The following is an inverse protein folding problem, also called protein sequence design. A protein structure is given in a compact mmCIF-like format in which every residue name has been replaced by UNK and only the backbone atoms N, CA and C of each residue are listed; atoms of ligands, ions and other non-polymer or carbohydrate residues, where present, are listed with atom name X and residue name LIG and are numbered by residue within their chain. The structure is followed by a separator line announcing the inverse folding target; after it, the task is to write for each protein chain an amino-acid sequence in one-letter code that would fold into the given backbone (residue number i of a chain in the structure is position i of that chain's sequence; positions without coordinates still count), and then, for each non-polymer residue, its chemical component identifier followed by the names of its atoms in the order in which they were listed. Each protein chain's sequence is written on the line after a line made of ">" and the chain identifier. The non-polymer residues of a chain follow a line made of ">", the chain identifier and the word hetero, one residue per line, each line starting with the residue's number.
data_IF_508301493400
#
_entry.id   IF_508301493400
#
_cell.length_a   1.000
_cell.length_b   1.000
_cell.length_c   1.000
_cell.angle_alpha   90.00
_cell.angle_beta   90.00
_cell.angle_gamma   90.00
#
_symmetry.space_group_name_H-M   'P 1'
#
loop_
_entity.id
_entity.type
_entity.pdbx_description
1 polymer ?
#
# COMPACT_ATOMS: atom_id res chain seq x y z
N UNK A 1 10.08 4.28 -9.84
CA UNK A 1 10.32 3.50 -10.23
C UNK A 1 9.35 1.95 -10.50
N UNK A 2 9.12 1.20 -11.32
CA UNK A 2 8.02 0.55 -11.22
C UNK A 2 7.86 -0.82 -10.51
N UNK A 3 8.72 -2.09 -10.48
CA UNK A 3 8.98 -3.11 -9.92
C UNK A 3 10.19 -4.31 -10.00
N UNK A 4 10.91 -4.81 -9.18
CA UNK A 4 12.06 -5.20 -9.49
C UNK A 4 12.10 -6.13 -10.56
N UNK A 5 10.95 -6.65 -10.98
CA UNK A 5 11.68 -7.41 -12.06
C UNK A 5 11.34 -6.57 -13.85
N UNK A 6 10.70 -5.15 -13.82
CA UNK A 6 11.23 -4.28 -14.67
C UNK A 6 11.75 -3.08 -14.48
N UNK A 7 12.72 -2.63 -13.67
CA UNK A 7 13.39 -2.00 -13.14
C UNK A 7 14.68 -2.44 -12.86
N UNK A 8 15.89 -1.95 -13.32
CA UNK A 8 17.38 -2.20 -12.91
C UNK A 8 17.51 -1.60 -11.58
N UNK A 9 18.76 -2.52 -10.71
CA UNK A 9 19.28 -2.35 -9.92
C UNK A 9 19.60 -0.53 -9.79
N UNK A 10 20.55 -0.64 -10.84
CA UNK A 10 20.99 0.46 -10.94
C UNK A 10 20.04 2.14 -11.24
N UNK A 11 18.82 1.55 -11.85
CA UNK A 11 17.62 3.18 -11.78
C UNK A 11 17.16 3.23 -10.78
N UNK A 12 17.21 2.00 -9.61
CA UNK A 12 16.51 1.82 -8.45
C UNK A 12 17.30 2.88 -7.77
N UNK A 13 18.84 2.92 -7.77
CA UNK A 13 19.77 3.42 -6.85
C UNK A 13 19.77 4.86 -7.48
N UNK A 14 19.87 5.32 -8.86
CA UNK A 14 19.29 6.91 -9.27
C UNK A 14 18.37 7.28 -8.61
N UNK A 15 17.03 6.93 -8.67
CA UNK A 15 15.87 6.96 -8.67
C UNK A 15 15.98 7.65 -6.61
N UNK A 16 16.16 6.42 -6.38
CA UNK A 16 16.42 6.83 -4.57
C UNK A 16 17.61 8.38 -4.43
N UNK A 17 18.79 8.31 -5.47
CA UNK A 17 19.74 9.26 -5.02
C UNK A 17 18.80 10.65 -5.29
N UNK A 18 18.08 10.74 -6.56
CA UNK A 18 17.53 12.17 -6.88
C UNK A 18 16.51 12.37 -5.94
N UNK A 19 15.44 11.19 -5.41
CA UNK A 19 14.34 11.13 -4.44
C UNK A 19 15.00 12.12 -3.16
N UNK A 20 16.23 11.70 -2.79
CA UNK A 20 16.76 12.28 -1.38
C UNK A 20 17.55 13.28 -1.60
N UNK A 21 17.85 13.71 -3.07
CA UNK A 21 18.30 15.46 -2.78
C UNK A 21 17.27 16.39 -3.28
N UNK A 22 15.90 15.77 -3.99
CA UNK A 22 15.19 16.89 -4.08
C UNK A 22 13.59 16.64 -3.28
N UNK A 23 13.92 15.88 -1.70
CA UNK A 23 12.69 15.47 -0.88
C UNK A 23 11.68 14.87 -1.64
N UNK A 24 11.81 14.25 -2.68
CA UNK A 24 10.95 13.27 -3.16
C UNK A 24 10.68 11.90 -2.13
N UNK A 25 8.81 12.05 -2.67
CA UNK A 25 8.84 10.09 -2.09
C UNK A 25 9.00 9.40 -3.19
N UNK A 26 8.90 7.87 -2.88
CA UNK A 26 9.09 6.96 -4.04
C UNK A 26 8.09 6.21 -3.67
N UNK A 27 7.16 5.38 -4.75
CA UNK A 27 6.95 4.22 -4.70
C UNK A 27 6.68 3.63 -5.76
N UNK A 28 6.57 1.98 -5.22
CA UNK A 28 6.95 1.17 -6.07
C UNK A 28 5.97 -0.55 -5.81
N UNK A 29 5.90 -1.34 -6.50
CA UNK A 29 5.36 -2.36 -6.64
C UNK A 29 6.34 -3.61 -5.93
N UNK A 30 6.14 -3.99 -5.47
CA UNK A 30 7.03 -4.85 -4.61
C UNK A 30 6.37 -6.21 -3.49
N UNK A 31 7.05 -7.64 -4.01
CA UNK A 31 6.46 -8.61 -3.69
C UNK A 31 4.76 -8.83 -3.70
N UNK A 32 4.52 -8.68 -4.64
CA UNK A 32 3.40 -8.24 -5.34
C UNK A 32 2.70 -10.18 -5.55
N UNK A 33 3.48 -10.89 -6.31
CA UNK A 33 3.32 -12.29 -6.81
C UNK A 33 4.43 -13.06 -6.43
N UNK A 34 3.86 -14.55 -6.50
CA UNK A 34 5.05 -15.57 -6.25
C UNK A 34 6.18 -15.58 -7.06
N UNK A 35 5.40 -14.89 -8.52
CA UNK A 35 6.18 -15.28 -9.56
C UNK A 35 7.57 -13.84 -9.58
N UNK A 36 7.23 -13.10 -9.21
CA UNK A 36 8.29 -12.06 -9.09
C UNK A 36 9.40 -12.37 -8.02
N UNK A 37 8.96 -13.07 -6.68
CA UNK A 37 10.17 -13.49 -6.27
C UNK A 37 10.55 -14.50 -6.75
N UNK A 38 10.42 -15.45 -7.25
CA UNK A 38 10.90 -16.55 -8.10
C UNK A 38 11.64 -16.02 -9.14
N UNK A 39 11.20 -15.09 -9.64
CA UNK A 39 12.30 -14.72 -11.15
C UNK A 39 13.40 -13.80 -10.49
N UNK A 40 13.33 -13.07 -9.20
CA UNK A 40 14.46 -12.33 -8.39
C UNK A 40 15.48 -13.61 -8.04
N UNK A 41 14.40 -14.30 -7.41
CA UNK A 41 15.71 -15.62 -6.63
C UNK A 41 16.58 -16.69 -7.94
N UNK A 42 15.93 -17.37 -8.41
CA UNK A 42 16.33 -18.01 -9.35
C UNK A 42 16.56 -17.78 -10.80
N UNK A 43 15.94 -16.51 -11.07
CA UNK A 43 16.26 -16.12 -12.32
C UNK A 43 14.98 -17.09 -13.73
N UNK A 44 14.23 -17.54 -13.36
CA UNK A 44 12.76 -18.50 -13.91
C UNK A 44 11.55 -18.70 -13.57
N UNK A 45 10.90 -19.79 -13.87
CA UNK A 45 9.33 -19.47 -14.05
C UNK A 45 8.75 -18.27 -14.85
N UNK A 46 7.18 -18.41 -14.56
CA UNK A 46 6.37 -17.03 -15.88
C UNK A 46 6.30 -16.31 -16.07
N UNK A 47 6.87 -15.31 -15.18
CA UNK A 47 7.78 -14.14 -15.24
C UNK A 47 9.15 -14.00 -16.40
N UNK A 48 10.33 -14.39 -16.22
CA UNK A 48 11.11 -15.10 -16.87
C UNK A 48 10.71 -15.34 -18.10
N UNK A 49 9.62 -15.90 -18.48
CA UNK A 49 9.92 -16.31 -19.70
C UNK A 49 8.22 -15.37 -20.84
N UNK A 50 7.98 -14.43 -19.92
CA UNK A 50 6.46 -12.96 -20.14
C UNK A 50 7.74 -12.37 -20.48
N UNK A 51 8.66 -11.81 -19.58
CA UNK A 51 9.71 -10.79 -20.42
C UNK A 51 10.71 -11.21 -21.49
N UNK A 52 11.03 -12.73 -21.60
CA UNK A 52 11.75 -13.34 -22.99
C UNK A 52 10.94 -13.23 -24.46
N UNK A 53 9.53 -13.30 -24.02
CA UNK A 53 8.65 -13.66 -25.63
C UNK A 53 8.21 -12.36 -25.44
N UNK A 54 8.34 -11.21 -24.74
CA UNK A 54 8.25 -9.80 -24.86
C UNK A 54 9.72 -9.04 -25.44
N UNK A 55 11.08 -9.71 -25.37
CA UNK A 55 12.30 -9.29 -26.09
C UNK A 55 12.57 -8.23 -24.91
N UNK A 56 12.11 -8.14 -23.54
CA UNK A 56 12.34 -6.89 -22.84
C UNK A 56 13.34 -7.86 -21.29
N UNK A 57 13.37 -8.61 -21.50
CA UNK A 57 14.54 -9.37 -20.76
C UNK A 57 15.98 -8.79 -21.26
N UNK A 58 16.73 -7.86 -20.41
CA UNK A 58 18.43 -7.67 -20.53
C UNK A 58 18.43 -8.79 -20.87
N UNK A 59 19.81 -8.33 -22.13
CA UNK A 59 20.76 -9.07 -22.58
C UNK A 59 22.32 -9.86 -21.18
N UNK A 60 22.47 -10.88 -21.14
CA UNK A 60 22.99 -11.58 -20.06
C UNK A 60 22.28 -11.36 -18.61
N UNK A 61 21.07 -11.36 -18.40
CA UNK A 61 20.56 -10.87 -17.11
C UNK A 61 20.71 -12.22 -16.15
N UNK A 62 21.03 -11.58 -15.28
CA UNK A 62 21.09 -12.12 -14.18
C UNK A 62 20.34 -12.64 -12.59
N UNK A 63 19.85 -13.16 -12.01
CA UNK A 63 19.02 -13.12 -11.04
C UNK A 63 19.80 -12.21 -9.72
N UNK A 64 19.04 -11.38 -9.04
CA UNK A 64 20.29 -11.07 -7.90
C UNK A 64 20.30 -12.11 -6.61
N UNK A 65 19.38 -13.26 -6.63
CA UNK A 65 19.85 -14.67 -5.69
C UNK A 65 18.87 -14.18 -4.91
N UNK A 66 18.38 -12.73 -4.06
CA UNK A 66 17.52 -12.77 -2.96
C UNK A 66 16.04 -12.13 -2.95
N UNK A 67 15.32 -12.20 -2.19
CA UNK A 67 13.92 -11.69 -2.45
C UNK A 67 13.92 -10.44 -2.04
N UNK A 68 12.62 -9.94 -2.71
CA UNK A 68 12.24 -8.58 -3.21
C UNK A 68 12.65 -7.50 -2.32
N UNK A 69 12.45 -7.90 -0.76
CA UNK A 69 12.85 -7.03 0.40
C UNK A 69 14.11 -6.64 0.24
N UNK A 70 14.97 -7.61 0.66
CA UNK A 70 16.74 -7.71 0.31
C UNK A 70 16.86 -7.17 -0.43
N UNK A 71 16.41 -7.21 -2.10
CA UNK A 71 16.87 -6.53 -3.19
C UNK A 71 16.34 -4.86 -2.56
N UNK A 72 15.05 -4.87 -2.43
CA UNK A 72 14.73 -3.28 -2.01
C UNK A 72 15.91 -2.16 -0.59
N UNK A 73 16.27 -3.14 -0.05
CA UNK A 73 17.06 -2.89 0.92
C UNK A 73 18.40 -2.43 -0.08
N UNK A 74 19.35 -3.50 -0.58
CA UNK A 74 20.35 -3.66 -1.49
C UNK A 74 20.48 -2.06 -2.18
N UNK A 75 19.16 -1.72 -2.61
CA UNK A 75 19.30 -0.76 -3.61
C UNK A 75 18.94 0.71 -3.03
N UNK A 76 18.75 0.62 -1.38
CA UNK A 76 18.73 1.65 -0.68
C UNK A 76 17.16 2.24 -0.91
N UNK A 77 15.87 1.44 -1.26
CA UNK A 77 14.56 2.11 -1.10
C UNK A 77 14.40 2.11 0.63
N UNK A 78 14.74 0.98 1.09
CA UNK A 78 14.35 1.15 2.60
C UNK A 78 14.39 1.94 3.54
N UNK A 79 15.83 2.60 2.94
CA UNK A 79 16.59 4.00 3.78
C UNK A 79 15.41 5.10 3.47
N UNK A 80 14.95 4.96 2.11
CA UNK A 80 13.95 6.66 2.04
C UNK A 80 12.99 5.97 2.33
N UNK A 81 12.20 7.47 2.41
CA UNK A 81 10.37 7.29 2.80
C UNK A 81 9.52 7.14 1.33
N UNK A 82 9.46 5.43 1.18
CA UNK A 82 9.10 4.77 0.30
C UNK A 82 7.84 4.51 0.60
N UNK A 83 6.75 4.53 -0.37
CA UNK A 83 5.53 3.03 -0.47
C UNK A 83 5.94 2.23 -1.07
N UNK A 84 5.78 1.18 -0.52
CA UNK A 84 5.80 -0.40 -1.18
C UNK A 84 4.45 -0.91 -1.04
N UNK A 85 3.76 -1.03 -2.56
CA UNK A 85 2.29 -1.64 -2.68
C UNK A 85 2.69 -3.13 -3.02
N UNK A 86 1.42 -3.51 -1.95
CA UNK A 86 1.05 -5.20 -2.06
C UNK A 86 1.44 -5.48 -1.20
N UNK A 87 3.13 -6.32 -0.72
CA UNK A 87 3.82 -7.04 -0.45
C UNK A 87 3.11 -7.42 0.22
N UNK A 88 2.52 -8.59 -0.64
CA UNK A 88 1.47 -10.20 -0.64
C UNK A 88 2.62 -11.20 0.29
N UNK A 89 3.95 -11.51 -0.58
CA UNK A 89 4.73 -12.50 -0.56
C UNK A 89 5.61 -12.06 0.39
N UNK A 90 6.05 -12.00 1.74
CA UNK A 90 6.96 -12.13 2.70
C UNK A 90 7.33 -13.07 3.81
N UNK A 91 8.51 -13.56 4.13
CA UNK A 91 8.77 -14.12 5.44
C UNK A 91 9.27 -13.30 6.66
N UNK A 92 9.26 -13.87 7.59
CA UNK A 92 9.49 -13.61 8.80
C UNK A 92 11.01 -12.47 8.86
N UNK A 93 11.80 -12.72 7.97
CA UNK A 93 13.26 -12.04 7.86
C UNK A 93 12.95 -10.55 6.81
N UNK A 94 11.87 -10.37 5.84
CA UNK A 94 11.73 -9.53 5.15
C UNK A 94 10.65 -8.80 6.08
N UNK A 95 9.84 -8.72 7.50
CA UNK A 95 9.07 -8.16 8.02
C UNK A 95 10.32 -7.54 9.18
N UNK A 96 11.39 -8.33 9.60
CA UNK A 96 12.30 -7.30 10.31
C UNK A 96 13.03 -6.04 9.18
N UNK A 97 13.21 -6.63 7.97
CA UNK A 97 14.14 -5.62 7.35
C UNK A 97 12.81 -4.15 7.27
N UNK A 98 11.65 -4.89 7.30
CA UNK A 98 10.70 -3.99 6.88
C UNK A 98 10.20 -3.03 8.30
N UNK A 99 10.18 -3.69 9.48
CA UNK A 99 9.94 -3.24 10.84
C UNK A 99 11.44 -2.00 10.64
N UNK A 100 12.20 -2.07 10.02
CA UNK A 100 13.41 -1.47 10.92
C UNK A 100 13.77 0.05 9.65
N UNK A 101 13.12 -0.17 8.50
CA UNK A 101 12.93 0.78 7.51
C UNK A 101 12.29 1.63 7.90
N UNK A 102 12.30 2.70 6.51
CA UNK A 102 11.41 3.94 6.72
C UNK A 102 10.53 4.21 5.67
N UNK A 103 9.70 2.83 5.24
CA UNK A 103 8.91 2.46 4.36
C UNK A 103 7.14 2.33 4.98
N UNK A 104 6.09 2.94 4.14
CA UNK A 104 4.87 2.63 4.36
C UNK A 104 4.71 1.24 3.25
N UNK A 105 3.39 0.44 3.70
CA UNK A 105 3.01 -0.12 3.09
C UNK A 105 1.21 0.11 2.54
N UNK A 106 1.45 -0.21 1.20
CA UNK A 106 -0.08 0.51 0.42
C UNK A 106 -0.51 -1.33 0.41
N UNK A 107 -1.39 -1.80 0.73
CA UNK A 107 -2.26 -3.02 1.21
C UNK A 107 -3.61 -2.61 0.01
N UNK A 108 -3.38 -2.96 -0.72
CA UNK A 108 -4.63 -3.75 -1.44
C UNK A 108 -5.82 -4.77 -1.45
N UNK A 109 -6.68 -4.61 -0.76
CA UNK A 109 -7.54 -6.00 -0.42
C UNK A 109 -8.33 -6.65 -1.34
N UNK A 110 -9.25 -5.77 -2.17
CA UNK A 110 -10.16 -6.49 -2.79
C UNK A 110 -9.06 -7.02 -4.45
N UNK A 111 -8.22 -6.36 -4.52
CA UNK A 111 -7.38 -6.56 -5.86
C UNK A 111 -6.46 -8.00 -5.33
N UNK A 112 -6.17 -7.96 -3.80
CA UNK A 112 -5.23 -9.11 -3.32
C UNK A 112 -6.15 -10.09 -3.18
N UNK A 113 -7.70 -10.08 -3.02
CA UNK A 113 -8.58 -11.28 -3.01
C UNK A 113 -9.32 -11.25 -4.78
N UNK A 114 -8.36 -10.67 -5.15
CA UNK A 114 -9.36 -10.82 -7.24
C UNK A 114 -8.16 -11.91 -7.44
N UNK A 115 -6.49 -11.47 -7.40
CA UNK A 115 -5.80 -12.23 -7.51
C UNK A 115 -5.96 -13.83 -6.70
N UNK A 116 -6.16 -13.88 -6.00
CA UNK A 116 -6.09 -14.95 -5.07
C UNK A 116 -5.14 -15.38 -4.65
N UNK A 117 -4.29 -14.15 -3.49
CA UNK A 117 -3.29 -14.32 -2.75
C UNK A 117 -3.59 -15.16 -1.46
N UNK A 118 -2.72 -15.59 -0.90
CA UNK A 118 -2.46 -16.22 0.12
C UNK A 118 -2.88 -14.91 1.15
N UNK A 119 -3.31 -15.83 2.96
CA UNK A 119 -3.54 -14.28 3.44
C UNK A 119 -2.36 -13.39 3.67
N UNK A 120 -2.96 -11.96 3.67
CA UNK A 120 -1.45 -11.13 3.60
C UNK A 120 -1.56 -11.01 5.55
N UNK A 121 -0.08 -10.76 5.34
CA UNK A 121 0.63 -9.85 6.86
C UNK A 121 0.67 -8.74 7.11
N UNK A 122 -0.35 -8.18 6.89
CA UNK A 122 -0.74 -6.69 7.31
C UNK A 122 -1.10 -6.64 8.74
N UNK A 123 -1.63 -7.86 9.52
CA UNK A 123 -1.66 -7.75 10.57
C UNK A 123 -0.22 -7.92 11.99
N UNK A 124 0.54 -8.92 10.67
CA UNK A 124 1.99 -8.57 11.24
C UNK A 124 2.88 -7.61 11.15
N UNK A 125 2.59 -7.11 10.29
CA UNK A 125 3.10 -5.43 9.76
C UNK A 125 3.00 -4.90 11.47
N UNK A 126 1.22 -4.61 11.06
CA UNK A 126 0.90 -3.59 12.20
C UNK A 126 1.53 -3.48 13.73
N UNK A 127 1.59 -5.21 14.13
CA UNK A 127 2.31 -5.44 15.39
C UNK A 127 3.51 -5.19 15.55
N UNK A 128 4.45 -5.05 14.70
CA UNK A 128 5.98 -4.16 13.82
C UNK A 128 5.96 -3.16 13.96
N UNK A 129 5.22 -2.39 14.19
CA UNK A 129 4.99 -0.56 14.32
C UNK A 129 5.55 -0.59 12.52
N UNK A 130 4.97 -1.14 12.00
CA UNK A 130 5.05 -1.12 9.96
C UNK A 130 3.52 -0.03 9.92
N UNK A 131 3.95 1.20 9.44
CA UNK A 131 2.71 2.00 8.14
C UNK A 131 2.15 1.19 7.62
N UNK A 132 0.74 0.63 7.77
CA UNK A 132 0.19 0.28 6.71
C UNK A 132 -0.70 0.91 6.07
N UNK A 133 -1.31 1.31 5.41
CA UNK A 133 -2.17 2.17 4.63
C UNK A 133 -3.38 1.34 2.93
N UNK A 134 -4.41 1.41 3.57
CA UNK A 134 -5.00 0.62 2.27
C UNK A 134 -4.81 1.69 1.08
N UNK A 135 -4.87 1.13 0.26
CA UNK A 135 -4.88 1.26 -1.64
C UNK A 135 -5.74 0.72 -2.20
N UNK A 136 -6.71 0.80 -3.31
CA UNK A 136 -7.62 0.25 -4.22
C UNK A 136 -6.53 -0.39 -5.28
N UNK A 137 -5.33 -0.19 -5.76
CA UNK A 137 -4.57 -0.19 -6.95
C UNK A 137 -5.54 0.49 -7.93
N UNK A 138 -6.07 -0.36 -8.92
CA UNK A 138 -6.79 0.14 -10.62
C UNK A 138 -8.16 -0.81 -10.10
N UNK A 139 -8.70 0.02 -11.51
CA UNK A 139 -10.11 -0.97 -11.78
C UNK A 139 -9.83 -1.89 -12.75
N UNK A 140 -8.60 -2.77 -13.06
CA UNK A 140 -8.08 -3.88 -13.60
C UNK A 140 -8.51 -5.23 -12.60
N UNK A 141 -8.35 -4.76 -11.61
CA UNK A 141 -8.66 -5.51 -9.74
C UNK A 141 -9.50 -5.23 -9.04
N UNK A 142 -9.99 -4.18 -8.93
CA UNK A 142 -10.85 -3.64 -7.99
C UNK A 142 -12.28 -3.43 -8.72
N UNK A 143 -13.61 -3.30 -7.91
CA UNK A 143 -14.68 -2.86 -8.70
C UNK A 143 -14.73 -1.41 -8.40
N UNK A 144 -14.23 -0.49 -7.93
CA UNK A 144 -14.28 0.84 -7.90
C UNK A 144 -13.38 1.07 -6.98
N UNK A 145 -13.19 2.36 -7.22
CA UNK A 145 -12.08 3.43 -6.28
C UNK A 145 -12.09 3.68 -5.12
N UNK A 146 -12.98 3.38 -4.39
CA UNK A 146 -13.35 3.77 -3.34
C UNK A 146 -12.51 3.20 -2.19
N UNK A 147 -11.27 4.19 -1.53
CA UNK A 147 -10.89 3.54 -0.10
C UNK A 147 -11.94 3.23 0.87
N UNK A 148 -13.38 3.61 0.91
CA UNK A 148 -14.12 2.85 1.59
C UNK A 148 -15.12 1.93 1.64
N UNK A 149 -15.02 1.61 0.13
CA UNK A 149 -15.10 0.08 -0.06
C UNK A 149 -14.08 -0.24 0.56
N UNK A 150 -12.65 -0.57 0.23
CA UNK A 150 -11.54 -1.22 0.67
C UNK A 150 -11.40 -1.49 2.47
N UNK A 151 -12.17 -0.68 2.96
CA UNK A 151 -12.46 -0.64 4.28
C UNK A 151 -13.27 -1.29 4.84
N UNK A 152 -14.67 -1.14 4.19
CA UNK A 152 -15.69 -2.05 4.37
C UNK A 152 -15.28 -3.97 4.13
N UNK A 153 -14.46 -3.55 2.85
CA UNK A 153 -14.15 -5.59 2.59
C UNK A 153 -13.24 -6.24 3.32
N UNK A 154 -12.38 -4.86 4.22
CA UNK A 154 -11.46 -5.48 5.61
C UNK A 154 -12.30 -5.36 6.59
N UNK A 155 -13.49 -4.82 6.97
CA UNK A 155 -14.13 -5.31 8.17
C UNK A 155 -15.27 -6.26 7.91
N UNK A 156 -15.24 -6.83 6.94
CA UNK A 156 -16.02 -7.62 6.67
C UNK A 156 -15.67 -9.30 7.14
N UNK A 157 -13.82 -9.34 6.40
CA UNK A 157 -13.06 -10.60 6.34
C UNK A 157 -12.19 -10.75 7.62
N UNK A 158 -12.46 -9.16 8.47
CA UNK A 158 -12.06 -9.44 9.66
C UNK A 158 -12.42 -8.70 10.74
N UNK A 159 -14.00 -9.48 11.06
CA UNK A 159 -14.52 -8.97 12.08
C UNK A 159 -14.37 -8.77 13.74
N UNK A 160 -13.26 -9.45 13.94
CA UNK A 160 -12.53 -9.15 15.10
C UNK A 160 -11.30 -7.99 15.23
N UNK A 161 -11.25 -7.18 14.36
CA UNK A 161 -10.25 -5.61 14.32
C UNK A 161 -11.09 -4.59 14.45
N UNK A 162 -10.41 -3.82 14.88
CA UNK A 162 -11.33 -2.62 15.77
C UNK A 162 -11.65 -1.50 14.67
N UNK A 163 -13.12 -1.06 14.35
CA UNK A 163 -13.08 -0.83 13.49
C UNK A 163 -12.21 0.58 13.09
N UNK A 164 -11.95 1.23 14.27
CA UNK A 164 -11.25 2.45 14.59
C UNK A 164 -10.15 2.22 13.85
N UNK A 165 -9.35 0.85 13.72
CA UNK A 165 -7.67 0.51 13.14
C UNK A 165 -8.08 0.36 12.12
N UNK A 166 -9.10 0.30 11.36
CA UNK A 166 -9.39 0.06 9.73
C UNK A 166 -9.58 1.55 9.17
N UNK A 167 -10.13 2.46 9.93
CA UNK A 167 -10.38 3.67 9.36
C UNK A 167 -8.92 4.45 9.29
N UNK A 168 -8.35 4.28 10.82
CA UNK A 168 -6.50 5.03 10.41
C UNK A 168 -6.11 4.18 9.43
N UNK A 169 -6.10 3.13 9.08
CA UNK A 169 -5.52 2.58 7.79
C UNK A 169 -6.02 3.77 6.83
N UNK A 170 -7.07 3.98 6.16
CA UNK A 170 -7.66 4.59 5.23
C UNK A 170 -7.29 5.98 5.59
N UNK A 171 -7.20 6.53 6.56
CA UNK A 171 -6.67 8.16 6.67
C UNK A 171 -5.14 8.25 7.13
N UNK A 172 -5.28 8.40 8.27
CA UNK A 172 -3.74 9.36 8.97
C UNK A 172 -2.78 8.36 8.39
N UNK A 173 -2.97 6.92 8.31
CA UNK A 173 -1.97 5.92 7.76
C UNK A 173 -1.73 6.60 6.76
N UNK A 174 -2.87 6.84 5.43
CA UNK A 174 -2.22 6.84 4.38
C UNK A 174 -2.04 8.13 4.37
N UNK A 175 -1.84 9.27 5.59
CA UNK A 175 -1.40 10.67 4.94
C UNK A 175 0.06 10.25 5.24
N UNK A 176 0.61 9.61 6.68
CA UNK A 176 1.65 9.48 6.87
C UNK A 176 2.47 8.07 5.61
N UNK A 177 1.68 7.71 5.12
CA UNK A 177 2.55 6.59 4.12
C UNK A 177 2.85 7.70 2.98
N UNK A 178 2.48 8.41 2.41
CA UNK A 178 2.62 10.24 1.26
C UNK A 178 3.45 11.15 2.30
N UNK A 179 3.50 11.24 3.56
CA UNK A 179 4.11 12.34 4.31
C UNK A 179 3.67 13.89 4.22
N UNK A 180 2.13 13.28 4.37
CA UNK A 180 1.52 14.70 4.78
C UNK A 180 0.52 14.61 5.84
N UNK A 181 1.28 13.48 6.82
CA UNK A 181 0.02 13.30 7.95
C UNK A 181 0.42 14.78 9.37
N UNK A 182 1.29 15.60 8.97
CA UNK A 182 1.06 17.00 9.79
C UNK A 182 0.04 18.20 8.77
N UNK A 183 -0.26 17.39 7.59
CA UNK A 183 -1.23 18.49 6.68
C UNK A 183 -2.82 17.74 6.66
N UNK A 184 -2.63 16.75 6.76
CA UNK A 184 -4.24 15.97 6.83
C UNK A 184 -4.27 14.68 7.13
N UNK A 185 -5.18 13.91 7.50
CA UNK A 185 -5.67 12.55 7.87
C UNK A 185 -6.22 12.67 9.16
N UNK A 186 -6.63 13.58 9.94
CA UNK A 186 -7.19 13.92 11.14
C UNK A 186 -7.85 15.21 11.02
N UNK A 187 -8.95 15.44 11.96
CA UNK A 187 -9.52 16.87 12.16
C UNK A 187 -8.99 17.20 13.34
N UNK A 188 -7.81 18.17 13.53
CA UNK A 188 -7.06 18.56 14.65
C UNK A 188 -6.51 19.59 14.07
N UNK A 189 -6.23 20.99 15.20
CA UNK A 189 -5.91 22.75 14.47
C UNK A 189 -4.85 22.21 14.06
N UNK A 190 -4.97 23.58 12.79
CA UNK A 190 -3.38 23.58 12.04
C UNK A 190 -3.35 22.94 10.80
N UNK A 191 -4.55 22.03 10.66
CA UNK A 191 -4.42 21.01 9.58
C UNK A 191 -5.34 21.43 8.55
N UNK A 192 -5.14 20.94 6.98
CA UNK A 192 -6.65 21.42 6.07
C UNK A 192 -7.15 20.70 6.34
N UNK A 193 -8.72 21.47 6.52
CA UNK A 193 -9.67 20.65 6.31
C UNK A 193 -10.48 19.99 5.36
N UNK A 194 -9.36 18.63 5.09
CA UNK A 194 -10.28 17.89 4.39
C UNK A 194 -11.00 16.90 4.70
N UNK A 195 -11.93 16.47 4.79
CA UNK A 195 -13.07 15.71 5.27
C UNK A 195 -14.18 15.15 4.43
N UNK A 196 -15.31 13.75 4.39
CA UNK A 196 -16.26 13.97 4.13
C UNK A 196 -17.47 13.72 4.89
N UNK A 197 -18.62 14.34 4.89
CA UNK A 197 -19.69 14.51 5.46
C UNK A 197 -20.60 12.89 5.03
N UNK A 198 -21.02 12.34 6.08
CA UNK A 198 -21.73 10.95 5.99
C UNK A 198 -23.36 11.14 6.82
N UNK A 199 -24.12 10.66 6.07
CA UNK A 199 -25.71 10.87 6.94
C UNK A 199 -25.42 9.92 8.06
N UNK A 200 -25.96 10.14 9.35
CA UNK A 200 -26.06 9.20 10.23
C UNK A 200 -26.97 8.66 10.73
N UNK A 201 -27.76 7.80 10.81
CA UNK A 201 -29.39 7.02 11.26
C UNK A 201 -28.96 7.46 12.81
N UNK A 202 -30.42 7.45 13.10
CA UNK A 202 -30.19 7.63 15.09
C UNK A 202 -30.22 6.38 15.32
N UNK A 203 -30.01 5.44 14.93
CA UNK A 203 -29.74 4.12 15.32
C UNK A 203 -28.06 3.36 15.28
N UNK A 204 -27.50 4.72 14.73
CA UNK A 204 -26.24 4.43 14.86
C UNK A 204 -25.15 5.41 16.17
N UNK A 205 -26.20 6.11 16.83
CA UNK A 205 -25.09 6.36 17.73
C UNK A 205 -24.63 5.99 18.81
N UNK A 206 -24.38 4.26 19.15
CA UNK A 206 -23.78 3.60 19.79
C UNK A 206 -21.72 3.18 19.48
N UNK A 207 -22.40 3.53 17.60
CA UNK A 207 -20.68 2.99 17.06
C UNK A 207 -20.74 3.82 15.47
N UNK A 208 -20.14 4.82 15.72
CA UNK A 208 -20.17 5.32 14.39
C UNK A 208 -18.58 4.67 13.16
N UNK A 209 -17.88 4.32 14.22
CA UNK A 209 -16.97 3.60 13.34
C UNK A 209 -16.97 2.14 12.99
N UNK A 210 -18.34 1.48 13.07
CA UNK A 210 -18.65 0.15 13.09
C UNK A 210 -19.65 0.74 11.69
N UNK A 211 -20.36 1.70 11.92
CA UNK A 211 -21.70 2.09 11.25
C UNK A 211 -21.12 2.28 9.89
N UNK A 212 -20.19 3.10 10.00
CA UNK A 212 -19.42 3.70 8.63
C UNK A 212 -19.17 2.20 8.20
N UNK A 213 -18.56 1.29 8.91
CA UNK A 213 -18.28 -0.04 7.87
C UNK A 213 -18.87 -1.10 7.45
N UNK A 214 -19.64 -1.28 8.24
CA UNK A 214 -20.90 -1.90 7.75
C UNK A 214 -22.29 -1.59 6.84
N UNK A 215 -22.45 -0.29 7.71
CA UNK A 215 -24.12 0.12 6.89
C UNK A 215 -23.52 0.17 5.34
N UNK A 216 -24.20 0.53 4.56
CA UNK A 216 -23.98 0.99 2.96
C UNK A 216 -24.36 2.34 2.59
N UNK A 217 -23.99 3.72 3.73
CA UNK A 217 -23.77 4.91 4.01
C UNK A 217 -23.22 5.37 3.04
N UNK A 218 -23.19 6.31 2.25
CA UNK A 218 -22.21 7.05 1.54
C UNK A 218 -21.93 8.29 1.83
N UNK A 219 -20.68 8.93 1.59
CA UNK A 219 -20.29 10.81 1.63
C UNK A 219 -21.39 11.02 0.89
N UNK A 220 -21.71 12.01 1.32
CA UNK A 220 -23.44 13.05 0.70
C UNK A 220 -22.36 14.65 0.43
N UNK A 221 -21.14 15.16 0.51
CA UNK A 221 -20.15 15.87 0.47
C UNK A 221 -18.97 15.65 0.99
N UNK A 222 -18.00 16.27 -0.49
CA UNK A 222 -16.46 16.23 0.43
C UNK A 222 -15.88 17.69 0.07
N UNK A 223 -14.64 17.67 1.34
CA UNK A 223 -14.62 19.26 1.80
C UNK A 223 -12.51 19.00 1.51
N UNK A 224 -12.11 20.27 0.66
CA UNK A 224 -10.97 20.06 0.44
C UNK A 224 -10.53 21.24 0.95
N UNK A 225 -9.18 21.08 1.60
CA UNK A 225 -8.69 22.88 2.76
C UNK A 225 -9.69 23.64 2.71
N UNK A 226 -10.81 22.93 3.25
CA UNK A 226 -12.47 23.81 3.61
C UNK A 226 -13.40 24.44 2.60
N UNK A 227 -12.78 24.04 1.33
CA UNK A 227 -13.53 24.31 0.09
C UNK A 227 -14.23 23.07 -0.15
N UNK A 228 -15.85 23.13 -0.53
CA UNK A 228 -16.81 22.01 -1.10
C UNK A 228 -16.24 21.51 -2.35
N UNK A 229 -16.02 20.39 -2.85
CA UNK A 229 -15.50 19.65 -3.78
C UNK A 229 -16.29 18.85 -4.38
N UNK A 230 -16.89 18.15 -4.06
CA UNK A 230 -18.20 17.65 -4.33
C UNK A 230 -19.53 17.77 -3.48
N UNK A 231 -20.65 17.41 -3.90
CA UNK A 231 -22.12 17.67 -3.41
C UNK A 231 -22.44 16.75 -4.28
#
# INVERSE_FOLDING_TARGET
>A
PHAPYSTAAAVYRRCVKEASRRGWRLATHLAETHEESRFLATGDGPLRELLERRGLLAEGFRPPGVSPLALARAVGLLDHQTLLAHVNYISDADLDLLAASRCGVAYCPRTHRFFGHPEHRFRDMMARGINVCVATDSLASSESLSVLDELRFLRSEHPDMDPRTLLRMGTINGAAALGLDELVGTLSPGKLADFVAVPVEPRAASDLEEYLLTDRVWPTRVYLSGLPAWE
#
